data_IF_090270576411
#
_entry.id   IF_090270576411
#
_cell.length_a   1.000
_cell.length_b   1.000
_cell.length_c   1.000
_cell.angle_alpha   90.00
_cell.angle_beta   90.00
_cell.angle_gamma   90.00
#
_symmetry.space_group_name_H-M   'P 1'
#
loop_
_entity.id
_entity.type
_entity.pdbx_description
1 polymer ?
#
# COMPACT_ATOMS: atom_id res chain seq x y z
N UNK A 1 -34.27 12.40 9.51
CA UNK A 1 -33.92 11.38 8.48
C UNK A 1 -34.62 9.83 9.17
N UNK A 2 -35.82 9.79 8.07
CA UNK A 2 -36.59 8.79 8.65
C UNK A 2 -36.22 7.23 8.42
N UNK A 3 -35.78 6.14 9.30
CA UNK A 3 -35.16 5.31 9.13
C UNK A 3 -35.68 4.14 8.40
N UNK A 4 -34.73 4.23 6.94
CA UNK A 4 -35.37 2.99 5.85
C UNK A 4 -35.12 1.50 6.19
N UNK A 5 -36.63 0.62 6.13
CA UNK A 5 -36.03 -0.23 6.47
C UNK A 5 -35.06 -1.22 5.68
N UNK A 6 -33.53 -0.71 5.58
CA UNK A 6 -33.16 -1.73 4.74
C UNK A 6 -31.98 -2.76 5.56
N UNK A 7 -31.81 -4.08 4.94
CA UNK A 7 -30.46 -4.31 5.05
C UNK A 7 -29.48 -4.22 5.02
N UNK A 8 -28.37 -4.50 5.61
CA UNK A 8 -26.83 -3.97 4.92
C UNK A 8 -25.92 -5.31 4.36
N UNK A 9 -27.23 -6.30 3.68
CA UNK A 9 -26.76 -7.32 3.46
C UNK A 9 -27.13 -7.00 1.94
N UNK A 10 -28.64 -6.63 1.62
CA UNK A 10 -28.73 -6.08 0.33
C UNK A 10 -28.16 -4.88 -0.44
N UNK A 11 -27.42 -4.36 0.80
CA UNK A 11 -26.38 -2.97 0.62
C UNK A 11 -25.13 -3.53 0.26
N UNK A 12 -24.83 -4.67 0.42
CA UNK A 12 -23.06 -5.24 -0.04
C UNK A 12 -23.86 -6.07 -1.30
N UNK A 13 -24.66 -6.51 -1.07
CA UNK A 13 -24.73 -7.61 -2.50
C UNK A 13 -25.13 -6.38 -3.72
N UNK A 14 -25.88 -5.62 -3.51
CA UNK A 14 -25.79 -4.36 -4.45
C UNK A 14 -24.21 -4.08 -4.93
N UNK A 15 -23.27 -3.43 -3.87
CA UNK A 15 -22.37 -3.10 -4.53
C UNK A 15 -21.28 -4.07 -4.30
N UNK A 16 -21.21 -5.16 -4.18
CA UNK A 16 -20.75 -6.58 -4.94
C UNK A 16 -20.96 -6.60 -6.34
N UNK A 17 -22.44 -6.11 -6.76
CA UNK A 17 -22.74 -6.36 -8.33
C UNK A 17 -22.45 -5.23 -8.60
N UNK A 18 -21.69 -4.64 -8.46
CA UNK A 18 -21.25 -2.95 -8.99
C UNK A 18 -22.18 -2.10 -9.21
N UNK A 19 -23.49 -2.10 -8.49
CA UNK A 19 -24.41 -0.73 -8.43
C UNK A 19 -24.28 0.03 -7.62
N UNK A 20 -24.76 0.91 -7.44
CA UNK A 20 -24.42 2.69 -6.50
C UNK A 20 -26.02 2.04 -5.59
N UNK A 21 -25.26 1.57 -3.92
CA UNK A 21 -26.13 1.81 -2.70
C UNK A 21 -26.15 3.28 -2.62
N UNK A 22 -25.87 4.61 -2.58
CA UNK A 22 -25.54 5.95 -2.00
C UNK A 22 -26.91 5.98 -1.43
N UNK A 23 -27.62 6.19 -2.56
CA UNK A 23 -29.44 6.70 -2.31
C UNK A 23 -29.80 5.79 -0.97
N UNK A 24 -29.22 4.86 -0.42
CA UNK A 24 -29.35 4.00 1.15
C UNK A 24 -28.60 4.49 2.29
N UNK A 25 -27.78 4.99 1.82
CA UNK A 25 -26.81 5.30 2.93
C UNK A 25 -26.85 6.67 3.47
N UNK A 26 -26.07 7.21 4.30
CA UNK A 26 -26.21 8.43 4.95
C UNK A 26 -24.84 8.83 3.96
N UNK A 27 -24.89 10.14 3.02
CA UNK A 27 -23.61 10.74 2.62
C UNK A 27 -22.40 10.05 3.24
N UNK A 28 -21.98 10.57 4.55
CA UNK A 28 -20.48 10.40 4.53
C UNK A 28 -20.04 8.66 4.53
N UNK A 29 -21.58 8.12 4.67
CA UNK A 29 -21.10 6.24 4.44
C UNK A 29 -20.75 6.11 2.85
N UNK A 30 -21.63 6.71 2.19
CA UNK A 30 -21.50 6.38 0.62
C UNK A 30 -20.24 6.95 0.26
N UNK A 31 -19.74 8.29 0.33
CA UNK A 31 -18.16 8.72 0.02
C UNK A 31 -17.17 7.80 0.70
N UNK A 32 -17.17 7.63 2.03
CA UNK A 32 -16.23 6.74 2.43
C UNK A 32 -15.95 5.06 1.83
N UNK A 33 -17.20 4.85 1.26
CA UNK A 33 -17.27 3.43 0.53
C UNK A 33 -16.94 3.78 -1.01
N UNK A 34 -17.06 4.45 -1.66
CA UNK A 34 -16.87 5.35 -3.10
C UNK A 34 -15.07 5.32 -2.86
N UNK A 35 -14.65 6.40 -1.91
CA UNK A 35 -13.64 6.75 -1.95
C UNK A 35 -12.55 5.88 -1.70
N UNK A 36 -12.65 4.93 -0.75
CA UNK A 36 -11.93 3.78 -0.31
C UNK A 36 -11.91 2.56 -1.15
N UNK A 37 -12.75 2.31 -2.26
CA UNK A 37 -13.32 1.07 -3.01
C UNK A 37 -13.64 -0.05 -2.29
N UNK A 38 -13.93 -0.06 -0.99
CA UNK A 38 -14.31 -1.05 0.03
C UNK A 38 -14.77 -2.12 -0.67
N UNK A 39 -15.64 -2.11 -2.11
CA UNK A 39 -16.06 -3.29 -2.41
C UNK A 39 -15.52 -3.61 -3.74
N UNK A 40 -14.56 -2.98 -4.22
CA UNK A 40 -14.38 -2.76 -6.05
C UNK A 40 -13.22 -4.48 -6.24
N UNK A 41 -12.42 -4.90 -5.07
CA UNK A 41 -11.58 -5.44 -4.95
C UNK A 41 -11.90 -7.35 -4.35
N UNK A 42 -13.39 -7.48 -4.16
CA UNK A 42 -14.24 -8.43 -3.12
C UNK A 42 -13.67 -9.68 -4.68
N UNK A 43 -13.98 -9.94 -5.44
CA UNK A 43 -13.52 -11.16 -5.79
C UNK A 43 -11.91 -11.36 -6.02
N UNK A 44 -11.01 -10.56 -5.85
CA UNK A 44 -9.36 -10.59 -5.53
C UNK A 44 -8.63 -10.77 -4.28
N UNK A 45 -9.93 -10.72 -3.14
CA UNK A 45 -9.84 -11.18 -1.59
C UNK A 45 -10.30 -12.46 -1.65
N UNK A 46 -11.46 -12.72 -2.40
CA UNK A 46 -11.94 -14.13 -2.29
C UNK A 46 -10.94 -15.25 -2.96
N UNK A 47 -9.60 -14.70 -3.06
CA UNK A 47 -8.68 -15.59 -3.85
C UNK A 47 -7.79 -16.25 -2.57
N UNK A 48 -7.93 -15.37 -1.39
CA UNK A 48 -7.35 -15.95 -0.44
C UNK A 48 -8.18 -16.18 1.14
N UNK A 49 -8.99 -16.86 0.43
CA UNK A 49 -9.39 -18.45 1.09
C UNK A 49 -9.19 -18.86 2.55
N UNK A 50 -7.72 -19.48 2.13
CA UNK A 50 -7.44 -20.05 3.14
C UNK A 50 -6.70 -19.12 4.68
N UNK A 51 -6.18 -17.91 3.96
CA UNK A 51 -5.54 -17.13 4.66
C UNK A 51 -6.02 -15.70 5.45
N UNK A 52 -7.07 -15.62 5.52
CA UNK A 52 -8.35 -14.45 5.93
C UNK A 52 -7.66 -14.75 7.70
N UNK A 53 -7.59 -16.01 8.39
CA UNK A 53 -7.57 -16.10 10.09
C UNK A 53 -6.12 -15.35 9.77
N UNK A 54 -5.36 -15.96 9.01
CA UNK A 54 -4.00 -15.24 9.43
C UNK A 54 -3.89 -13.82 8.97
N UNK A 55 -4.54 -13.65 8.28
CA UNK A 55 -4.29 -11.64 7.56
C UNK A 55 -5.08 -11.07 9.06
N UNK A 56 -6.62 -11.77 9.07
CA UNK A 56 -7.16 -10.65 10.30
C UNK A 56 -6.19 -11.12 11.90
N UNK A 57 -5.42 -12.06 11.70
CA UNK A 57 -4.54 -12.02 13.13
C UNK A 57 -3.35 -11.28 13.15
N UNK A 58 -3.09 -10.62 12.00
CA UNK A 58 -1.91 -9.53 11.23
C UNK A 58 -2.19 -8.28 11.85
N UNK A 59 -3.79 -8.38 11.58
CA UNK A 59 -4.79 -6.44 11.22
C UNK A 59 -4.65 -6.05 13.06
N UNK A 60 -5.32 -7.76 13.81
CA UNK A 60 -5.33 -7.17 15.39
C UNK A 60 -4.34 -7.00 16.05
N UNK A 61 -2.93 -7.36 15.71
CA UNK A 61 -1.61 -6.92 16.06
C UNK A 61 -1.32 -5.71 16.04
N UNK A 62 -1.25 -5.27 14.87
CA UNK A 62 -1.16 -3.73 14.40
C UNK A 62 -1.69 -3.16 14.63
N UNK A 63 -3.97 -3.46 14.98
CA UNK A 63 -4.33 -2.25 15.35
C UNK A 63 -3.98 -1.47 16.26
N UNK A 64 -3.81 -1.58 17.79
CA UNK A 64 -3.16 -0.88 18.77
C UNK A 64 -2.08 -0.03 18.53
N UNK A 65 -1.86 0.03 17.38
CA UNK A 65 -0.17 0.60 17.02
C UNK A 65 -0.35 1.70 15.79
N UNK A 66 -1.51 1.50 15.44
CA UNK A 66 -2.13 2.99 14.08
C UNK A 66 -3.28 3.36 14.55
N UNK A 67 -3.29 4.78 14.20
CA UNK A 67 -4.27 5.61 13.85
C UNK A 67 -5.61 4.80 13.19
N UNK A 68 -6.58 5.39 13.44
CA UNK A 68 -7.96 5.31 12.98
C UNK A 68 -7.47 5.44 11.31
N UNK A 69 -7.04 6.55 11.03
CA UNK A 69 -6.85 6.83 9.56
C UNK A 69 -5.76 6.22 8.95
N UNK A 70 -4.57 5.64 9.79
CA UNK A 70 -3.63 4.61 9.14
C UNK A 70 -4.70 3.18 8.76
N UNK A 71 -5.10 2.56 9.91
CA UNK A 71 -5.66 1.33 9.55
C UNK A 71 -6.53 1.30 8.18
N UNK A 72 -7.53 2.39 7.71
CA UNK A 72 -7.91 2.44 6.56
C UNK A 72 -7.00 2.69 5.23
N UNK A 73 -6.04 3.51 5.82
CA UNK A 73 -4.89 3.58 4.74
C UNK A 73 -3.86 1.82 4.46
N UNK A 74 -3.69 1.61 5.80
CA UNK A 74 -2.96 0.20 5.32
C UNK A 74 -3.94 -1.22 4.96
N UNK A 75 -5.70 -1.53 5.05
CA UNK A 75 -6.01 -2.08 4.10
C UNK A 75 -6.34 -1.21 3.00
N UNK A 76 -6.53 -0.34 2.33
CA UNK A 76 -6.49 -0.04 1.15
C UNK A 76 -5.36 -0.29 0.38
N UNK A 77 -3.88 -0.09 0.96
CA UNK A 77 -2.96 -0.59 0.42
C UNK A 77 -2.85 -2.49 0.08
N UNK A 78 -3.08 -3.13 1.32
CA UNK A 78 -3.24 -4.38 1.21
C UNK A 78 -4.56 -4.80 0.28
N UNK A 79 -5.63 -4.32 -0.06
CA UNK A 79 -6.20 -4.68 -1.11
C UNK A 79 -6.22 -4.14 -2.43
N UNK A 80 -5.49 -3.46 -2.64
CA UNK A 80 -4.70 -2.93 -4.05
C UNK A 80 -3.47 -3.90 -4.46
N UNK A 81 -3.03 -3.95 -3.20
CA UNK A 81 -1.88 -4.85 -3.86
C UNK A 81 -2.39 -6.26 -4.17
N UNK A 82 -3.20 -6.39 -3.54
CA UNK A 82 -3.38 -7.79 -3.89
C UNK A 82 -4.27 -8.32 -5.10
N UNK A 83 -4.81 -6.33 -5.85
CA UNK A 83 -5.52 -6.45 -6.99
C UNK A 83 -4.30 -6.37 -8.01
N UNK A 84 -3.09 -5.10 -7.70
CA UNK A 84 -1.85 -5.60 -8.92
C UNK A 84 -1.49 -7.16 -8.42
N UNK A 85 -1.02 -7.50 -7.50
CA UNK A 85 -0.56 -8.78 -7.79
C UNK A 85 -0.93 -10.13 -8.76
N UNK A 86 -2.61 -9.81 -8.55
CA UNK A 86 -3.27 -10.84 -9.56
C UNK A 86 -3.07 -10.39 -11.38
N UNK A 87 -2.95 -9.30 -10.97
CA UNK A 87 -2.72 -8.55 -12.94
C UNK A 87 -1.57 -8.78 -13.19
N UNK A 88 -0.36 -8.97 -12.06
CA UNK A 88 1.12 -9.06 -12.54
C UNK A 88 1.38 -10.33 -12.30
N UNK A 89 0.83 -11.29 -11.40
CA UNK A 89 0.86 -12.87 -11.37
C UNK A 89 2.37 -12.55 -10.50
N UNK A 90 2.16 -11.85 -9.26
CA UNK A 90 2.71 -11.91 -8.22
C UNK A 90 2.13 -12.74 -6.85
N UNK A 91 2.73 -13.58 -5.91
CA UNK A 91 1.70 -14.12 -5.14
C UNK A 91 1.03 -13.36 -3.88
N UNK A 92 -0.23 -13.89 -4.25
CA UNK A 92 -1.33 -12.78 -3.34
C UNK A 92 -0.44 -12.85 -1.96
N UNK A 93 -0.89 -13.62 -1.51
CA UNK A 93 -0.62 -13.64 0.25
C UNK A 93 0.77 -12.83 0.30
N UNK A 94 1.92 -12.76 -0.03
CA UNK A 94 3.08 -12.00 -0.50
C UNK A 94 2.40 -10.74 -0.03
N UNK A 95 2.05 -10.30 -1.35
CA UNK A 95 1.51 -8.79 -1.19
C UNK A 95 -0.14 -8.19 0.24
N UNK A 96 -0.82 -9.38 -0.07
CA UNK A 96 -1.27 -8.81 1.29
C UNK A 96 -0.54 -8.59 2.98
N UNK A 97 0.15 -9.64 2.90
CA UNK A 97 0.70 -9.30 4.05
C UNK A 97 2.17 -8.26 4.42
N UNK A 98 2.85 -7.93 3.02
CA UNK A 98 3.46 -7.20 2.54
C UNK A 98 2.75 -5.50 2.82
N UNK A 99 1.21 -5.59 1.95
CA UNK A 99 0.68 -4.19 1.91
C UNK A 99 -0.01 -3.77 3.23
N UNK A 100 -0.32 -4.73 4.05
CA UNK A 100 -0.92 -4.83 5.14
C UNK A 100 0.24 -4.47 6.46
N UNK A 101 1.28 -5.30 6.25
CA UNK A 101 2.40 -4.84 7.06
C UNK A 101 2.97 -3.67 7.39
N UNK A 102 3.19 -2.81 5.73
CA UNK A 102 4.27 -1.82 5.29
C UNK A 102 4.55 -0.53 6.43
N UNK A 103 3.34 -0.32 7.06
CA UNK A 103 3.50 0.91 7.70
C UNK A 103 3.27 0.55 9.07
N UNK A 104 3.65 -1.10 10.13
CA UNK A 104 3.66 -1.25 11.34
C UNK A 104 4.52 -0.63 11.96
N UNK A 105 5.68 0.03 11.93
CA UNK A 105 6.24 0.78 12.90
C UNK A 105 5.94 2.41 12.90
N UNK A 106 5.02 2.59 11.75
CA UNK A 106 4.65 3.93 11.49
C UNK A 106 4.52 5.41 12.71
N UNK A 107 3.82 4.60 13.92
CA UNK A 107 3.69 5.06 14.85
C UNK A 107 4.62 5.37 16.34
N UNK A 108 5.64 4.43 16.16
CA UNK A 108 6.88 3.62 17.54
C UNK A 108 7.27 5.15 17.45
N UNK A 109 7.64 5.42 18.63
CA UNK A 109 8.71 6.27 19.30
C UNK A 109 9.60 6.31 17.74
N UNK A 110 10.22 7.73 17.59
CA UNK A 110 11.65 7.90 16.55
C UNK A 110 12.94 7.19 17.12
N UNK A 111 12.74 6.97 18.16
CA UNK A 111 14.07 6.54 18.68
C UNK A 111 14.46 4.98 18.59
N UNK A 112 13.35 4.69 19.01
CA UNK A 112 12.89 3.03 18.57
C UNK A 112 13.00 2.24 17.12
N UNK A 113 12.62 3.87 16.10
CA UNK A 113 12.62 3.41 14.69
C UNK A 113 13.88 3.46 14.43
N UNK A 114 14.85 4.34 14.51
CA UNK A 114 15.99 4.19 14.23
C UNK A 114 17.36 2.86 14.77
N UNK A 115 16.46 2.63 16.29
CA UNK A 115 17.16 1.42 16.46
C UNK A 115 16.94 0.59 15.91
N UNK A 116 15.93 0.33 15.37
CA UNK A 116 15.76 -0.64 14.43
C UNK A 116 15.90 -1.07 13.41
N UNK A 117 16.61 0.35 12.52
CA UNK A 117 16.87 0.70 11.22
C UNK A 117 18.20 0.01 11.06
N UNK A 118 18.43 -0.87 9.84
CA UNK A 118 19.75 -1.59 9.57
C UNK A 118 20.90 -0.52 9.47
N UNK A 119 22.09 -0.50 10.44
CA UNK A 119 23.33 0.15 10.22
C UNK A 119 23.64 1.12 8.84
N UNK A 120 23.23 -0.10 7.75
CA UNK A 120 23.70 -0.19 6.87
C UNK A 120 22.96 0.84 5.73
N UNK A 121 21.66 1.07 6.56
CA UNK A 121 20.75 1.99 5.73
C UNK A 121 21.31 3.80 5.51
N UNK A 122 21.23 4.04 4.54
CA UNK A 122 21.81 5.12 4.38
C UNK A 122 21.21 6.48 4.35
N UNK A 123 21.21 7.81 4.71
CA UNK A 123 20.13 8.95 4.33
C UNK A 123 19.34 8.69 5.27
N UNK A 124 19.02 7.79 6.30
CA UNK A 124 17.65 8.09 7.35
C UNK A 124 17.22 9.13 7.51
N UNK A 125 16.09 9.45 7.54
CA UNK A 125 15.39 10.56 7.99
C UNK A 125 14.12 10.44 8.71
N UNK A 126 13.37 11.16 9.67
CA UNK A 126 11.81 10.88 10.52
C UNK A 126 10.59 10.65 9.31
N UNK A 127 10.86 10.66 7.95
CA UNK A 127 10.20 10.42 7.21
C UNK A 127 10.03 8.87 6.57
N UNK A 128 11.47 8.46 6.48
CA UNK A 128 11.76 7.32 5.97
C UNK A 128 12.15 5.95 6.93
N UNK A 129 12.68 6.14 8.10
CA UNK A 129 13.16 5.10 8.96
C UNK A 129 12.31 4.48 9.32
N UNK A 130 10.63 4.17 9.26
CA UNK A 130 9.59 3.51 9.82
C UNK A 130 10.11 2.80 8.82
N UNK A 131 9.99 2.62 7.94
CA UNK A 131 10.08 1.43 6.73
C UNK A 131 11.18 0.42 6.76
N UNK A 132 12.70 0.58 7.02
CA UNK A 132 13.43 -0.65 7.25
C UNK A 132 13.15 -0.87 9.06
N UNK A 133 12.69 -0.18 10.13
CA UNK A 133 11.88 -0.21 10.98
C UNK A 133 11.14 -1.32 11.05
N UNK A 134 9.79 -1.22 9.87
CA UNK A 134 8.68 -2.09 9.74
C UNK A 134 9.45 -3.30 9.91
N UNK A 135 10.38 -3.67 8.44
CA UNK A 135 10.40 -4.78 8.21
C UNK A 135 11.68 -5.81 9.76
N UNK A 136 12.38 -4.66 10.32
CA UNK A 136 12.85 -5.33 11.26
C UNK A 136 12.13 -6.26 12.37
N UNK A 137 10.89 -5.38 12.72
CA UNK A 137 10.04 -5.86 13.97
C UNK A 137 8.88 -6.42 13.00
N UNK A 138 8.65 -6.57 12.16
CA UNK A 138 7.56 -7.56 11.31
C UNK A 138 8.59 -8.97 11.37
N UNK A 139 9.99 -9.11 10.96
CA UNK A 139 10.58 -10.43 11.30
C UNK A 139 10.77 -10.95 12.68
N UNK A 140 11.01 -9.70 13.53
CA UNK A 140 10.96 -10.22 15.45
C UNK A 140 9.73 -10.75 15.60
N UNK A 141 9.26 -9.38 15.75
CA UNK A 141 7.96 -9.79 16.57
C UNK A 141 6.81 -10.71 15.69
N UNK A 142 6.87 -11.17 15.11
CA UNK A 142 6.19 -11.47 13.61
C UNK A 142 6.12 -13.25 13.51
N UNK A 143 7.64 -12.57 13.50
CA UNK A 143 8.64 -14.17 12.76
C UNK A 143 8.60 -14.21 11.35
N UNK A 144 7.69 -13.41 10.50
CA UNK A 144 8.18 -13.65 8.89
C UNK A 144 9.16 -13.34 8.32
N UNK A 145 10.21 -14.20 7.75
CA UNK A 145 11.32 -14.27 7.50
C UNK A 145 11.50 -14.41 5.96
N UNK A 146 10.31 -14.18 5.35
CA UNK A 146 10.19 -13.90 3.68
C UNK A 146 10.84 -12.99 2.84
N UNK A 147 12.24 -13.20 2.71
CA UNK A 147 12.93 -11.86 1.95
C UNK A 147 12.41 -10.84 1.72
N UNK A 148 11.46 -11.01 0.79
CA UNK A 148 10.77 -10.68 -0.20
C UNK A 148 9.53 -9.61 0.20
N UNK A 149 9.01 -10.45 0.93
CA UNK A 149 7.84 -9.47 1.84
C UNK A 149 8.58 -8.53 2.66
N UNK A 150 10.32 -8.61 3.68
CA UNK A 150 10.47 -8.30 4.10
C UNK A 150 11.53 -6.68 3.46
N UNK A 151 11.71 -6.79 2.05
CA UNK A 151 12.38 -6.35 1.06
C UNK A 151 11.23 -5.09 0.97
N UNK A 152 10.31 -5.76 0.50
CA UNK A 152 9.18 -4.69 -0.41
C UNK A 152 8.49 -4.15 0.66
N UNK A 153 8.45 -3.98 2.50
CA UNK A 153 8.57 -3.61 3.44
C UNK A 153 9.10 -2.39 3.49
N UNK A 154 10.79 -2.64 3.80
CA UNK A 154 11.73 -2.06 3.98
C UNK A 154 12.05 -1.02 2.96
N UNK A 155 11.79 -1.05 1.73
CA UNK A 155 11.35 -0.17 0.34
C UNK A 155 10.38 0.65 0.10
N UNK A 156 9.82 0.37 0.22
CA UNK A 156 8.49 0.89 0.46
C UNK A 156 8.23 2.67 0.53
N UNK A 157 9.26 3.18 1.07
CA UNK A 157 9.19 4.83 1.00
C UNK A 157 10.24 5.59 -0.23
N UNK A 158 10.79 4.03 -0.31
CA UNK A 158 12.50 4.85 -1.04
C UNK A 158 12.32 4.03 -2.65
N UNK A 159 11.80 3.52 -2.46
CA UNK A 159 11.94 2.05 -3.74
C UNK A 159 13.38 1.80 -3.81
N UNK A 160 13.96 0.93 -4.05
CA UNK A 160 15.28 0.16 -4.63
C UNK A 160 15.71 0.07 -6.16
N UNK A 161 17.11 0.60 -6.32
CA UNK A 161 17.45 -0.21 -7.68
C UNK A 161 16.96 -1.63 -8.20
N UNK A 162 17.14 -2.54 -7.06
CA UNK A 162 16.83 -3.96 -7.19
C UNK A 162 15.56 -4.38 -7.20
N UNK A 163 14.54 -3.71 -6.58
CA UNK A 163 13.22 -3.66 -6.23
C UNK A 163 12.39 -4.89 -7.25
N UNK A 164 12.20 -5.92 -7.16
CA UNK A 164 10.78 -6.89 -7.05
C UNK A 164 10.04 -6.35 -7.18
N UNK A 165 8.96 -7.36 -8.58
CA UNK A 165 7.51 -6.94 -8.63
C UNK A 165 6.90 -6.63 -7.51
N UNK A 166 7.05 -7.53 -6.05
CA UNK A 166 6.17 -7.10 -4.98
C UNK A 166 6.58 -5.52 -4.26
N UNK A 167 7.78 -5.80 -4.21
CA UNK A 167 8.17 -4.07 -3.81
C UNK A 167 7.66 -3.72 -4.61
N UNK A 168 7.43 -3.74 -5.82
CA UNK A 168 7.23 -2.61 -7.11
C UNK A 168 5.60 -2.47 -6.92
N UNK A 169 4.62 -3.40 -6.52
CA UNK A 169 3.28 -3.59 -6.01
C UNK A 169 3.11 -2.76 -4.45
N UNK A 170 3.94 -2.74 -3.84
CA UNK A 170 3.87 -2.30 -2.57
C UNK A 170 4.19 -0.72 -2.57
N UNK A 171 5.31 -0.28 -3.29
CA UNK A 171 5.64 1.07 -3.20
C UNK A 171 4.48 2.26 -4.23
N UNK A 172 3.94 1.11 -4.98
CA UNK A 172 2.76 1.82 -5.98
C UNK A 172 1.55 2.05 -4.58
N UNK A 173 1.27 0.75 -4.56
CA UNK A 173 0.08 0.74 -3.64
C UNK A 173 -0.21 1.70 -2.69
N UNK A 174 1.00 1.85 -1.67
CA UNK A 174 1.18 3.19 -0.84
C UNK A 174 0.83 4.75 -1.33
N UNK A 175 1.24 4.35 -2.27
CA UNK A 175 1.06 6.11 -3.25
C UNK A 175 0.17 6.60 -3.79
N UNK A 176 -0.71 5.63 -4.59
CA UNK A 176 -1.45 5.32 -5.04
C UNK A 176 -3.04 4.35 -4.58
N UNK A 177 -2.82 3.81 -3.59
CA UNK A 177 -3.94 3.45 -3.15
C UNK A 177 -5.42 4.39 -3.11
N UNK A 178 -6.96 4.15 -3.45
CA UNK A 178 -7.98 4.98 -3.35
C UNK A 178 -8.27 5.86 -2.39
N UNK A 179 -7.99 5.64 -1.90
CA UNK A 179 -8.39 7.09 -0.27
C UNK A 179 -7.26 8.28 -0.44
N UNK A 180 -6.44 7.96 -1.37
CA UNK A 180 -5.07 8.94 -1.74
C UNK A 180 -6.28 9.87 -2.88
N UNK A 181 -6.03 11.15 -2.32
CA UNK A 181 -6.51 12.51 -3.60
C UNK A 181 -5.54 13.07 -4.01
N UNK A 182 -5.21 12.95 -5.16
CA UNK A 182 -4.21 13.92 -5.99
C UNK A 182 -4.93 13.41 -7.88
N UNK A 183 -4.38 14.60 -8.30
CA UNK A 183 -4.80 15.03 -9.58
C UNK A 183 -4.11 14.00 -10.35
N UNK A 184 -3.08 14.11 -10.15
CA UNK A 184 -2.06 12.71 -11.07
C UNK A 184 -2.07 11.34 -10.97
N UNK A 185 -2.83 10.77 -9.85
CA UNK A 185 -2.91 9.69 -9.71
C UNK A 185 -3.84 8.89 -10.29
N UNK A 186 -4.89 9.29 -11.05
CA UNK A 186 -5.66 8.42 -12.05
C UNK A 186 -5.24 7.78 -13.41
N UNK A 187 -3.88 8.65 -13.80
CA UNK A 187 -3.45 8.42 -14.79
C UNK A 187 -2.10 6.79 -14.63
N UNK A 188 -1.61 7.10 -13.32
CA UNK A 188 -0.70 5.74 -12.56
C UNK A 188 -1.39 4.68 -12.24
N UNK A 189 -2.79 5.00 -11.40
CA UNK A 189 -3.65 3.85 -11.73
C UNK A 189 -3.33 2.64 -12.33
N UNK A 190 -4.38 3.59 -13.97
CA UNK A 190 -4.29 3.40 -15.03
C UNK A 190 -3.12 2.28 -15.39
N UNK A 191 -2.09 2.98 -15.46
CA UNK A 191 -0.63 2.48 -15.67
C UNK A 191 -0.16 1.39 -14.90
N UNK A 192 -0.94 1.22 -13.55
CA UNK A 192 -0.17 0.11 -12.89
C UNK A 192 -1.01 -1.26 -12.94
N UNK A 193 -2.01 -0.93 -13.77
CA UNK A 193 -2.87 -2.21 -14.10
C UNK A 193 -2.07 -3.05 -15.51
N UNK A 194 -1.64 -1.85 -15.95
CA UNK A 194 -0.94 -2.61 -17.26
C UNK A 194 0.36 -2.72 -17.10
N UNK A 195 1.64 -2.35 -16.85
CA UNK A 195 2.80 -1.84 -16.93
C UNK A 195 3.74 -1.11 -15.67
N UNK A 196 3.88 -2.23 -14.71
CA UNK A 196 4.92 -1.82 -13.35
C UNK A 196 5.55 -0.91 -13.39
N UNK A 197 6.56 -1.16 -14.74
CA UNK A 197 8.09 -0.23 -14.25
C UNK A 197 7.15 1.16 -15.10
N UNK A 198 6.30 1.23 -16.19
CA UNK A 198 6.01 2.34 -16.20
C UNK A 198 5.18 3.57 -15.28
N UNK A 199 4.89 2.54 -15.17
CA UNK A 199 3.69 2.83 -13.81
C UNK A 199 5.04 4.02 -12.52
N UNK A 200 5.54 2.61 -12.28
CA UNK A 200 6.97 3.10 -11.15
C UNK A 200 7.84 4.51 -11.45
N UNK A 201 8.22 4.81 -13.22
CA UNK A 201 8.88 5.87 -13.69
C UNK A 201 7.69 7.14 -13.43
N UNK A 202 6.19 7.11 -13.86
CA UNK A 202 4.89 7.96 -13.60
C UNK A 202 5.33 8.21 -12.00
N UNK A 203 5.28 7.45 -10.96
CA UNK A 203 5.18 7.96 -9.32
C UNK A 203 6.38 8.33 -9.41
N UNK A 204 7.49 8.09 -9.50
CA UNK A 204 8.76 8.56 -9.14
C UNK A 204 9.14 9.96 -9.70
N UNK A 205 8.39 10.34 -11.04
CA UNK A 205 8.25 11.63 -11.39
C UNK A 205 7.60 12.46 -10.23
N UNK A 206 6.35 12.22 -10.11
CA UNK A 206 5.13 13.02 -8.79
C UNK A 206 6.20 12.71 -7.86
N UNK A 207 7.10 12.03 -7.28
CA UNK A 207 7.74 12.15 -5.90
C UNK A 207 8.75 13.17 -5.93
N UNK A 208 9.61 12.94 -7.17
CA UNK A 208 10.52 14.48 -7.44
C UNK A 208 9.91 15.54 -7.29
N UNK A 209 9.38 15.57 -8.48
CA UNK A 209 7.83 17.14 -8.61
C UNK A 209 7.50 17.42 -6.81
N UNK A 210 6.98 16.61 -5.61
CA UNK A 210 6.81 17.05 -4.49
C UNK A 210 8.31 17.17 -3.89
N UNK A 211 9.18 16.61 -3.92
CA UNK A 211 10.71 16.73 -3.37
C UNK A 211 11.12 18.32 -3.49
N UNK A 212 10.93 18.42 -4.71
CA UNK A 212 11.18 19.67 -5.47
C UNK A 212 10.63 20.76 -4.74
N UNK A 213 9.08 20.89 -5.00
CA UNK A 213 8.22 21.72 -4.20
C UNK A 213 8.37 22.33 -2.88
N UNK A 214 8.75 21.10 -1.58
CA UNK A 214 9.17 20.97 -0.62
C UNK A 214 11.17 21.65 -0.16
N UNK A 215 11.89 21.92 -1.52
CA UNK A 215 13.07 22.18 -0.83
C UNK A 215 13.82 20.65 -0.44
N UNK A 216 13.25 19.58 -1.11
CA UNK A 216 14.16 18.23 -0.50
C UNK A 216 14.72 17.52 -1.71
N UNK A 217 16.00 17.07 -1.42
CA UNK A 217 16.57 15.90 -1.92
C UNK A 217 15.89 14.84 -1.92
N UNK A 218 15.97 13.95 -3.32
CA UNK A 218 15.64 12.51 -3.05
C UNK A 218 16.18 12.03 -2.42
N UNK A 219 16.02 10.74 -1.71
CA UNK A 219 16.97 9.57 -0.90
C UNK A 219 17.81 8.89 -2.27
N UNK A 220 19.28 8.56 -1.82
CA UNK A 220 19.60 8.05 -3.32
C UNK A 220 19.54 7.00 -3.75
N UNK A 221 18.92 5.68 -2.61
CA UNK A 221 17.80 4.98 -3.03
C UNK A 221 16.84 5.20 -4.79
N UNK A 222 15.90 6.06 -4.39
CA UNK A 222 15.27 6.58 -5.04
C UNK A 222 15.09 6.77 -6.55
N UNK A 223 16.76 7.72 -6.20
CA UNK A 223 17.65 8.15 -7.50
C UNK A 223 17.91 7.11 -8.13
N UNK A 224 18.80 6.31 -7.74
CA UNK A 224 19.42 4.61 -8.43
C UNK A 224 18.33 3.91 -8.79
N UNK A 225 16.80 3.78 -7.74
CA UNK A 225 15.51 3.35 -8.56
C UNK A 225 15.02 3.73 -9.95
N UNK A 226 14.98 5.41 -10.01
CA UNK A 226 14.62 5.58 -11.25
C UNK A 226 15.48 5.83 -12.33
N UNK A 227 16.81 5.62 -12.25
CA UNK A 227 17.59 5.73 -13.14
C UNK A 227 17.80 3.78 -13.61
N UNK A 228 17.67 3.18 -12.75
CA UNK A 228 16.94 1.55 -13.46
C UNK A 228 16.00 1.67 -13.94
N UNK A 229 14.42 1.81 -13.89
CA UNK A 229 13.35 1.43 -14.14
C UNK A 229 13.31 2.37 -15.34
N UNK A 230 13.99 3.84 -15.53
CA UNK A 230 13.99 4.60 -16.85
C UNK A 230 14.20 3.75 -17.66
N UNK A 231 16.01 3.33 -17.67
CA UNK A 231 16.60 2.13 -18.47
C UNK A 231 15.55 0.99 -18.77
N UNK A 232 14.72 0.54 -17.85
CA UNK A 232 14.19 -1.07 -18.31
C UNK A 232 12.93 -0.35 -19.51
N UNK A 233 12.23 1.03 -18.61
CA UNK A 233 10.99 1.05 -19.89
C UNK A 233 11.65 1.66 -21.73
N UNK A 234 12.89 2.01 -21.53
CA UNK A 234 13.47 2.84 -22.74
C UNK A 234 13.68 1.35 -23.62
N UNK A 235 14.09 0.27 -22.95
CA UNK A 235 14.55 -0.92 -23.43
C UNK A 235 13.41 -2.14 -23.83
N UNK A 236 11.87 -1.30 -23.66
CA UNK A 236 10.90 -2.54 -24.18
C UNK A 236 10.33 -1.77 -25.54
#
# INVERSE_FOLDING_TARGET
MEPIPISSTYVREALLGGESADHLLPPSVASFINNNMIYAFASDLSDLSSDWLYLQKLEQIQWPLLSQERRVHVLNVMQYSIHLAKIHKVDLRRAAVAGLLHDYAKYLPLDDQYEAAPQDFIDLNDKIVHAPACAYYVKSDLGIDDQGILDAICYHTTSHPQIDNLGKIIYLADKIEYGREFKSLPPIRRMAELDLDRAMLMCLDEVFLALERQGREAHPFTKASYDTISKAVRNR
#
